data_IF_924678132820
#
_entry.id   IF_924678132820
#
_cell.length_a   1.000
_cell.length_b   1.000
_cell.length_c   1.000
_cell.angle_alpha   90.00
_cell.angle_beta   90.00
_cell.angle_gamma   90.00
#
_symmetry.space_group_name_H-M   'P 1'
#
loop_
_entity.id
_entity.type
_entity.pdbx_description
1 polymer ?
#
# COMPACT_ATOMS: atom_id res chain seq x y z
N UNK A 1 18.44 17.98 -5.91
CA UNK A 1 17.25 16.41 -5.63
C UNK A 1 17.10 15.66 -6.69
N UNK A 2 16.92 14.34 -6.32
CA UNK A 2 17.12 13.38 -7.58
C UNK A 2 15.48 12.38 -6.61
N UNK A 3 15.28 11.53 -7.81
CA UNK A 3 14.05 10.43 -7.44
C UNK A 3 14.45 9.25 -7.32
N UNK A 4 15.04 9.15 -5.96
CA UNK A 4 15.49 7.83 -5.32
C UNK A 4 14.71 6.63 -4.65
N UNK A 5 13.14 7.00 -4.66
CA UNK A 5 12.41 5.76 -4.25
C UNK A 5 12.29 5.04 -5.63
N UNK A 6 12.65 3.58 -5.23
CA UNK A 6 12.61 2.53 -6.28
C UNK A 6 10.84 1.73 -5.78
N UNK A 7 10.49 1.00 -6.91
CA UNK A 7 9.24 0.38 -6.88
C UNK A 7 9.52 -0.86 -6.94
N UNK A 8 9.11 -1.78 -6.13
CA UNK A 8 8.87 -3.53 -5.64
C UNK A 8 7.73 -4.03 -6.39
N UNK A 9 7.85 -5.14 -7.19
CA UNK A 9 6.89 -5.67 -7.81
C UNK A 9 6.81 -6.98 -6.84
N UNK A 10 5.94 -7.27 -6.09
CA UNK A 10 5.54 -8.13 -5.42
C UNK A 10 4.46 -9.01 -5.75
N UNK A 11 4.96 -10.45 -6.06
CA UNK A 11 3.72 -11.18 -6.77
C UNK A 11 3.35 -12.20 -5.51
N UNK A 12 2.06 -12.41 -4.98
CA UNK A 12 1.74 -13.08 -4.12
C UNK A 12 0.98 -14.20 -4.36
N UNK A 13 1.14 -15.12 -4.42
CA UNK A 13 0.40 -16.66 -4.51
C UNK A 13 -0.60 -16.58 -3.27
N UNK A 14 -2.00 -16.62 -3.36
CA UNK A 14 -3.08 -16.53 -2.64
C UNK A 14 -3.96 -18.01 -2.94
N UNK A 15 -3.30 -19.05 -3.51
CA UNK A 15 -3.61 -20.12 -4.14
C UNK A 15 -3.87 -20.75 -2.72
N UNK A 16 -5.19 -21.50 -2.78
CA UNK A 16 -5.08 -22.85 -1.59
C UNK A 16 -5.96 -22.10 -0.32
N UNK A 17 -6.49 -21.18 -0.70
CA UNK A 17 -7.11 -20.79 0.71
C UNK A 17 -6.50 -21.44 1.62
N UNK A 18 -5.29 -20.09 1.91
CA UNK A 18 -3.85 -20.42 3.03
C UNK A 18 -4.60 -19.66 4.24
N UNK A 19 -4.64 -20.35 5.36
CA UNK A 19 -4.67 -19.53 6.83
C UNK A 19 -3.49 -17.95 6.62
N UNK A 20 -4.48 -17.08 7.01
CA UNK A 20 -3.84 -15.79 6.92
C UNK A 20 -2.05 -15.74 7.25
N UNK A 21 -1.53 -16.51 8.55
CA UNK A 21 -0.24 -16.73 8.74
C UNK A 21 0.79 -17.46 8.08
N UNK A 22 0.15 -18.99 7.21
CA UNK A 22 0.96 -19.60 6.19
C UNK A 22 0.89 -18.21 4.83
N UNK A 23 0.03 -17.49 4.84
CA UNK A 23 0.10 -16.60 3.30
C UNK A 23 1.29 -15.32 3.74
N UNK A 24 1.22 -15.24 5.27
CA UNK A 24 2.24 -14.29 5.75
C UNK A 24 3.92 -14.98 5.63
N UNK A 25 3.96 -15.98 5.96
CA UNK A 25 5.05 -16.75 5.70
C UNK A 25 5.47 -16.77 4.05
N UNK A 26 4.63 -17.01 2.44
CA UNK A 26 5.08 -16.80 1.74
C UNK A 26 5.17 -15.25 1.21
N UNK A 27 4.56 -14.35 1.78
CA UNK A 27 4.79 -13.12 1.49
C UNK A 27 6.04 -12.54 2.20
N UNK A 28 6.63 -12.91 2.90
CA UNK A 28 7.91 -12.66 3.80
C UNK A 28 8.89 -13.10 3.02
N UNK A 29 8.88 -14.60 2.42
CA UNK A 29 9.54 -15.42 1.66
C UNK A 29 10.33 -14.23 0.26
N UNK A 30 9.22 -14.04 -0.38
CA UNK A 30 8.29 -13.59 -1.58
C UNK A 30 9.23 -12.43 -1.63
N UNK A 31 9.11 -11.11 -0.66
CA UNK A 31 9.45 -10.18 -0.81
C UNK A 31 11.17 -9.75 -0.35
N UNK A 32 11.32 -10.84 0.64
CA UNK A 32 13.13 -10.73 1.51
C UNK A 32 13.88 -11.39 -0.15
N UNK A 33 13.61 -12.31 -1.22
CA UNK A 33 13.55 -12.14 -2.31
C UNK A 33 13.80 -11.01 -3.06
N UNK A 34 12.64 -10.27 -3.39
CA UNK A 34 12.60 -8.81 -3.38
C UNK A 34 13.61 -8.25 -3.18
N UNK A 35 13.76 -7.98 -1.96
CA UNK A 35 14.57 -6.75 -1.04
C UNK A 35 16.21 -7.06 -1.41
N UNK A 36 16.31 -8.56 -1.94
CA UNK A 36 17.91 -8.87 -2.41
C UNK A 36 17.78 -8.32 -3.52
N UNK A 37 17.03 -7.71 -4.40
CA UNK A 37 17.43 -6.87 -5.78
C UNK A 37 17.10 -5.74 -5.83
N UNK A 38 16.57 -5.15 -4.46
CA UNK A 38 16.17 -3.83 -4.58
C UNK A 38 16.88 -2.92 -5.48
N UNK A 39 17.59 -2.84 -5.66
CA UNK A 39 18.77 -1.99 -6.59
C UNK A 39 18.85 -2.08 -7.71
N UNK A 40 17.93 -2.95 -8.58
CA UNK A 40 17.22 -2.67 -9.74
C UNK A 40 16.34 -1.94 -10.20
N UNK A 41 16.29 -1.04 -11.16
CA UNK A 41 15.55 0.53 -10.86
C UNK A 41 14.22 -0.25 -12.36
N UNK A 42 13.20 0.01 -11.41
CA UNK A 42 11.88 -0.76 -12.08
C UNK A 42 11.84 -0.43 -13.44
N UNK A 43 11.99 0.69 -13.89
CA UNK A 43 11.95 0.85 -15.64
C UNK A 43 12.85 -0.23 -16.72
N UNK A 44 13.77 -0.61 -15.57
CA UNK A 44 15.08 -2.08 -16.39
C UNK A 44 14.64 -2.99 -15.94
N UNK A 45 13.67 -2.55 -14.97
CA UNK A 45 12.60 -4.87 -15.25
C UNK A 45 11.52 -4.95 -16.24
N UNK A 46 10.73 -3.14 -16.45
CA UNK A 46 10.14 -3.26 -17.57
C UNK A 46 10.68 -3.59 -18.81
N UNK A 47 11.66 -2.56 -19.31
CA UNK A 47 12.13 -3.09 -20.54
C UNK A 47 12.45 -4.46 -20.69
N UNK A 48 13.19 -5.15 -19.66
CA UNK A 48 14.10 -6.67 -19.33
C UNK A 48 12.80 -7.48 -19.99
N UNK A 49 11.60 -7.48 -19.44
CA UNK A 49 10.35 -8.22 -19.69
C UNK A 49 8.79 -7.77 -20.44
N UNK A 50 9.34 -6.72 -21.05
CA UNK A 50 8.65 -6.12 -22.01
C UNK A 50 7.06 -6.43 -22.43
N UNK A 51 6.68 -6.15 -21.05
CA UNK A 51 5.11 -6.65 -21.25
C UNK A 51 4.17 -5.89 -22.14
N UNK A 52 3.38 -6.67 -22.53
CA UNK A 52 2.29 -5.72 -23.67
C UNK A 52 1.83 -4.47 -23.11
N UNK A 53 2.11 -3.80 -24.03
CA UNK A 53 1.86 -2.16 -23.30
C UNK A 53 0.59 -1.76 -23.91
N UNK A 54 -0.39 -1.47 -22.92
CA UNK A 54 -1.43 -1.26 -22.88
C UNK A 54 -1.78 0.65 -22.34
N UNK A 55 -1.94 1.47 -23.52
CA UNK A 55 -2.26 2.97 -23.11
C UNK A 55 -3.02 2.90 -21.33
N UNK A 56 -2.66 3.69 -20.57
CA UNK A 56 -3.30 3.69 -19.40
C UNK A 56 -3.16 2.80 -18.63
N UNK A 57 -2.46 1.61 -18.40
CA UNK A 57 -2.34 0.55 -17.47
C UNK A 57 -1.39 0.54 -17.38
N UNK A 58 -0.70 0.52 -16.52
CA UNK A 58 0.81 0.11 -15.44
C UNK A 58 1.33 -1.41 -15.89
N UNK A 59 2.74 -1.31 -16.18
CA UNK A 59 3.39 -2.64 -16.92
C UNK A 59 3.40 -3.71 -15.67
N UNK A 60 2.91 -3.87 -15.03
CA UNK A 60 3.42 -4.91 -13.89
C UNK A 60 2.45 -4.93 -13.08
N UNK A 61 2.15 -4.19 -12.54
CA UNK A 61 0.92 -3.78 -10.93
C UNK A 61 -0.10 -2.95 -11.69
N UNK A 62 -1.05 -2.93 -11.10
CA UNK A 62 -2.14 -2.06 -11.36
C UNK A 62 -2.00 -1.65 -9.52
N UNK A 63 -2.26 -1.76 -8.28
CA UNK A 63 -2.20 -1.70 -7.10
C UNK A 63 -0.76 -1.80 -6.33
N UNK A 64 -0.93 -0.23 -5.90
CA UNK A 64 0.39 0.02 -5.23
C UNK A 64 -0.20 0.30 -3.39
N UNK A 65 0.80 -0.29 -2.69
CA UNK A 65 0.92 -0.43 -1.26
C UNK A 65 1.59 0.68 -1.14
N UNK A 66 1.59 1.17 -0.16
CA UNK A 66 2.64 2.08 0.74
C UNK A 66 2.34 2.05 2.05
N UNK A 67 3.27 2.07 3.05
CA UNK A 67 3.62 1.97 4.43
C UNK A 67 4.46 2.87 4.92
N UNK A 68 4.42 3.80 5.55
CA UNK A 68 5.29 4.91 6.44
C UNK A 68 4.97 4.69 7.83
N UNK A 69 6.18 5.26 8.40
CA UNK A 69 5.43 5.12 9.88
C UNK A 69 5.11 6.96 9.91
N UNK A 70 4.23 7.26 10.93
CA UNK A 70 3.66 8.77 11.02
C UNK A 70 5.17 9.21 11.57
N UNK A 71 5.67 10.52 10.84
CA UNK A 71 6.67 11.42 10.67
C UNK A 71 5.50 12.70 11.50
N UNK A 72 6.43 13.32 12.43
CA UNK A 72 5.96 14.41 13.24
C UNK A 72 5.53 15.19 11.54
N UNK A 73 4.62 14.91 10.67
CA UNK A 73 4.45 15.71 9.49
C UNK A 73 3.92 16.94 9.64
N UNK A 74 3.16 17.42 10.77
CA UNK A 74 2.76 18.71 11.43
C UNK A 74 3.48 19.71 12.34
N UNK A 75 5.40 19.47 12.01
CA UNK A 75 5.84 19.91 12.95
C UNK A 75 5.87 20.93 12.33
N UNK A 76 6.19 22.54 12.98
CA UNK A 76 6.68 23.87 12.77
C UNK A 76 7.69 23.74 12.54
N UNK A 77 8.13 24.05 11.19
CA UNK A 77 9.59 24.18 10.95
C UNK A 77 9.92 26.02 10.80
N UNK A 78 11.58 26.13 11.51
CA UNK A 78 11.67 27.65 10.81
C UNK A 78 12.06 28.30 8.95
N UNK A 79 11.26 29.14 9.23
CA UNK A 79 11.44 29.70 7.59
C UNK A 79 11.79 31.33 7.45
N UNK A 80 12.91 31.41 8.47
CA UNK A 80 13.95 32.76 8.33
C UNK A 80 13.19 32.95 9.60
N UNK A 81 12.41 33.87 9.80
CA UNK A 81 11.54 34.82 11.16
C UNK A 81 10.46 34.12 10.88
N UNK A 82 9.90 33.07 10.15
CA UNK A 82 8.51 32.44 10.35
C UNK A 82 8.39 31.04 10.71
N UNK A 83 7.33 30.91 11.15
CA UNK A 83 7.30 29.35 11.01
C UNK A 83 6.29 29.24 9.73
N UNK A 84 6.81 27.91 9.27
CA UNK A 84 5.87 26.98 8.64
C UNK A 84 5.80 25.59 8.73
N UNK A 85 4.18 25.05 8.23
CA UNK A 85 3.92 23.79 8.44
C UNK A 85 3.56 23.39 7.10
N UNK A 86 4.05 21.84 6.97
CA UNK A 86 3.35 21.25 5.74
C UNK A 86 1.63 21.24 5.96
N UNK A 87 1.70 21.30 4.85
CA UNK A 87 -0.36 20.80 4.52
C UNK A 87 -0.24 19.85 3.74
N UNK A 88 -0.38 18.67 3.91
CA UNK A 88 -0.33 17.73 2.86
C UNK A 88 -2.08 18.22 2.07
N UNK A 89 -2.06 18.84 0.63
CA UNK A 89 -3.34 18.51 0.32
C UNK A 89 -3.23 17.68 -0.27
N UNK A 90 -3.90 16.22 -1.04
CA UNK A 90 -4.05 15.36 -1.47
C UNK A 90 -3.64 15.42 -2.58
N UNK A 91 -3.40 14.18 -3.64
CA UNK A 91 -2.58 14.14 -4.64
C UNK A 91 -3.22 14.60 -5.52
N UNK A 92 -3.19 15.55 -6.30
CA UNK A 92 -3.68 16.49 -7.61
C UNK A 92 -4.03 15.34 -8.55
N UNK A 93 -3.60 14.41 -8.82
CA UNK A 93 -3.28 12.97 -9.80
C UNK A 93 -2.92 11.85 -8.98
N UNK A 94 -3.57 10.67 -9.03
CA UNK A 94 -2.76 9.52 -8.95
C UNK A 94 -1.93 8.89 -10.24
N UNK A 95 -0.68 8.16 -9.75
CA UNK A 95 -0.42 7.58 -10.98
C UNK A 95 -0.38 5.65 -11.13
N UNK A 96 -1.31 5.39 -10.46
CA UNK A 96 -1.94 3.89 -9.77
C UNK A 96 -3.51 3.89 -10.45
N UNK A 97 -3.99 2.93 -10.84
CA UNK A 97 -5.30 2.48 -10.21
C UNK A 97 -6.11 3.02 -9.15
N UNK A 98 -5.05 2.26 -8.10
CA UNK A 98 -5.23 2.04 -6.96
C UNK A 98 -4.49 2.12 -6.02
N UNK A 99 -3.97 2.85 -5.11
CA UNK A 99 -3.05 3.27 -4.08
C UNK A 99 -3.67 3.02 -3.00
N UNK A 100 -3.08 1.96 -2.02
CA UNK A 100 -3.31 1.73 -0.44
C UNK A 100 -2.54 2.51 0.50
N UNK A 101 -2.68 3.49 0.75
CA UNK A 101 -1.88 4.80 1.53
C UNK A 101 -1.87 4.41 3.29
N UNK A 102 -0.89 3.50 3.24
CA UNK A 102 -1.08 3.22 5.31
C UNK A 102 0.34 3.88 6.24
N UNK A 103 -0.48 4.83 6.90
CA UNK A 103 0.16 5.21 7.90
C UNK A 103 0.35 4.79 9.25
N UNK A 104 1.35 3.62 9.77
CA UNK A 104 1.69 3.48 10.90
C UNK A 104 1.70 4.03 12.12
N UNK A 105 0.69 4.42 13.07
CA UNK A 105 1.44 5.30 14.18
C UNK A 105 2.28 4.38 15.29
N UNK A 106 2.97 4.87 16.24
CA UNK A 106 3.54 5.13 17.20
C UNK A 106 3.98 5.70 18.16
N UNK A 107 3.61 4.99 19.36
CA UNK A 107 3.85 5.43 20.88
C UNK A 107 5.53 6.41 21.04
N UNK A 108 5.62 6.79 22.11
CA UNK A 108 7.14 7.48 22.39
C UNK A 108 7.81 6.37 22.48
N UNK A 109 7.66 5.17 22.84
CA UNK A 109 7.97 4.50 23.26
C UNK A 109 8.11 3.21 22.01
N UNK A 110 7.66 3.69 21.38
CA UNK A 110 7.52 2.55 20.18
C UNK A 110 6.59 1.44 19.82
N UNK A 111 5.56 1.50 20.85
CA UNK A 111 4.33 0.53 20.69
C UNK A 111 3.63 1.00 19.49
N UNK A 112 2.62 -0.08 18.61
CA UNK A 112 1.40 0.27 18.11
C UNK A 112 0.73 1.12 18.67
N UNK A 113 0.12 2.10 18.10
CA UNK A 113 -0.62 3.20 18.55
C UNK A 113 -1.81 3.34 17.30
N UNK A 114 -1.85 2.44 16.26
CA UNK A 114 -2.65 2.00 15.04
C UNK A 114 -2.21 2.66 13.95
N UNK A 115 -3.35 1.96 13.16
CA UNK A 115 -3.21 2.13 11.17
C UNK A 115 -4.02 3.04 10.68
N UNK A 116 -3.41 4.10 9.85
CA UNK A 116 -3.99 5.31 9.18
C UNK A 116 -4.22 4.14 8.13
N UNK A 117 -5.24 4.13 6.95
CA UNK A 117 -5.74 3.60 5.89
C UNK A 117 -6.38 4.61 5.24
N UNK A 118 -5.69 4.95 4.12
CA UNK A 118 -6.21 5.59 2.81
C UNK A 118 -6.20 5.02 1.84
N UNK A 119 -7.23 5.45 0.85
CA UNK A 119 -7.32 5.23 -0.75
C UNK A 119 -6.77 6.19 -1.62
N UNK A 120 -6.45 5.90 -2.46
CA UNK A 120 -5.56 6.66 -3.59
C UNK A 120 -6.00 6.21 -5.12
N UNK A 121 -7.29 6.82 -6.08
CA UNK A 121 -7.62 5.82 -6.99
C UNK A 121 -7.85 6.70 -8.27
N UNK A 122 -8.21 6.25 -9.32
CA UNK A 122 -8.02 6.97 -10.86
C UNK A 122 -10.07 7.17 -10.93
N UNK A 123 -10.08 8.39 -11.06
CA UNK A 123 -11.40 8.58 -10.83
C UNK A 123 -12.51 7.89 -12.14
N UNK A 124 -11.58 7.58 -13.47
CA UNK A 124 -11.65 7.16 -14.78
C UNK A 124 -11.86 5.29 -14.53
N UNK A 125 -11.08 4.91 -13.46
CA UNK A 125 -11.43 3.30 -13.07
C UNK A 125 -12.30 3.32 -12.17
N UNK A 126 -12.69 4.06 -10.90
CA UNK A 126 -13.01 3.66 -9.69
C UNK A 126 -14.39 4.88 -9.11
N UNK A 127 -15.02 4.77 -8.73
CA UNK A 127 -15.84 5.46 -8.37
C UNK A 127 -16.20 5.85 -6.55
N UNK A 128 -16.25 6.67 -5.94
CA UNK A 128 -16.03 7.15 -4.61
C UNK A 128 -16.95 5.60 -3.44
N UNK A 129 -17.72 5.73 -4.11
CA UNK A 129 -18.84 4.42 -3.44
C UNK A 129 -17.62 2.39 -3.51
N UNK A 130 -16.93 2.72 -4.56
CA UNK A 130 -16.77 1.16 -4.65
C UNK A 130 -15.43 1.63 -3.41
N UNK A 131 -14.65 2.41 -3.94
CA UNK A 131 -13.37 3.06 -3.06
C UNK A 131 -13.63 3.07 -1.82
N UNK A 132 -15.10 3.32 -1.00
CA UNK A 132 -15.05 2.85 0.26
C UNK A 132 -15.11 1.89 0.62
N UNK A 133 -15.92 0.97 -0.32
CA UNK A 133 -16.44 -0.47 0.08
C UNK A 133 -15.12 -1.17 -0.13
N UNK A 134 -13.96 -0.76 -0.87
CA UNK A 134 -12.64 -1.60 -1.19
C UNK A 134 -11.58 -1.28 0.07
N UNK A 135 -12.24 0.26 0.96
CA UNK A 135 -11.23 0.70 2.14
C UNK A 135 -11.89 0.16 3.24
N UNK A 136 -13.22 -0.39 3.66
CA UNK A 136 -13.72 -1.08 4.58
C UNK A 136 -13.42 -2.79 4.21
N UNK A 137 -13.79 -2.71 3.18
CA UNK A 137 -12.82 -4.80 2.65
C UNK A 137 -11.33 -5.02 3.38
N UNK A 138 -10.47 -3.77 3.07
CA UNK A 138 -8.97 -4.27 3.40
C UNK A 138 -8.93 -3.72 5.10
N UNK A 139 -9.91 -2.67 5.72
CA UNK A 139 -9.54 -3.13 7.19
C UNK A 139 -10.23 -4.08 7.68
N UNK A 140 -11.61 -4.85 7.11
CA UNK A 140 -12.08 -5.59 7.85
C UNK A 140 -11.38 -7.23 7.67
N UNK A 141 -10.76 -7.23 6.43
CA UNK A 141 -9.18 -8.28 6.62
C UNK A 141 -8.34 -7.78 7.45
N UNK A 142 -7.44 -6.76 7.59
CA UNK A 142 -6.08 -6.68 9.08
C UNK A 142 -7.22 -6.59 10.08
N UNK A 143 -8.50 -6.62 10.57
CA UNK A 143 -8.68 -6.82 11.61
C UNK A 143 -9.22 -8.58 11.73
N UNK A 144 -9.82 -8.90 10.54
CA UNK A 144 -9.91 -10.54 10.55
C UNK A 144 -8.70 -11.17 11.20
N UNK A 145 -7.55 -10.92 10.10
CA UNK A 145 -5.76 -11.57 10.28
C UNK A 145 -5.04 -11.14 11.58
N UNK A 146 -5.60 -10.40 12.34
CA UNK A 146 -4.92 -9.94 13.50
C UNK A 146 -5.46 -10.78 14.79
N UNK A 147 -6.87 -10.91 14.50
CA UNK A 147 -8.27 -11.45 15.71
C UNK A 147 -7.47 -13.28 15.46
N UNK A 148 -7.88 -13.14 13.95
CA UNK A 148 -7.34 -15.11 13.81
C UNK A 148 -6.84 -15.31 12.70
N UNK A 149 -5.36 -15.77 13.01
CA UNK A 149 -4.17 -15.64 12.12
C UNK A 149 -4.57 -16.85 11.44
N UNK A 150 -4.76 -17.99 12.63
CA UNK A 150 -4.62 -19.40 12.03
C UNK A 150 -5.68 -19.66 11.19
N UNK A 151 -6.88 -18.70 10.70
CA UNK A 151 -7.76 -19.25 9.72
C UNK A 151 -7.52 -18.46 8.45
N UNK A 152 -8.04 -18.56 7.57
CA UNK A 152 -7.97 -17.79 6.30
C UNK A 152 -9.43 -16.53 6.17
N UNK A 153 -8.63 -15.85 5.42
CA UNK A 153 -9.92 -14.46 5.14
C UNK A 153 -10.76 -14.87 4.22
N UNK A 154 -11.91 -15.10 4.00
CA UNK A 154 -12.98 -15.52 2.87
C UNK A 154 -13.33 -14.32 2.35
N UNK A 155 -13.41 -13.91 1.52
CA UNK A 155 -13.86 -13.25 0.39
C UNK A 155 -15.43 -12.64 1.08
N UNK A 156 -16.35 -13.98 1.56
CA UNK A 156 -17.79 -13.70 1.59
C UNK A 156 -17.27 -12.46 3.61
N UNK A 157 -16.70 -12.27 3.83
CA UNK A 157 -15.72 -11.65 5.48
C UNK A 157 -15.23 -10.08 4.63
N UNK A 158 -15.37 -9.94 3.86
CA UNK A 158 -14.83 -8.67 3.13
C UNK A 158 -15.81 -7.95 2.69
N UNK A 159 -16.95 -8.07 2.16
CA UNK A 159 -17.96 -7.17 2.03
C UNK A 159 -19.15 -7.42 3.12
N UNK A 160 -18.59 -6.25 3.88
CA UNK A 160 -19.66 -6.59 5.66
C UNK A 160 -21.19 -6.74 4.99
N UNK A 161 -21.78 -7.50 6.07
CA UNK A 161 -23.68 -7.70 5.84
C UNK A 161 -23.97 -6.07 5.30
N UNK A 162 -24.87 -6.17 4.58
CA UNK A 162 -25.44 -5.32 3.51
C UNK A 162 -26.87 -5.15 4.31
#
# INVERSE_FOLDING_TARGET
>A
VGFFVNTLVLPTDTSGDPAFAELLERVRDTDLAAYEHQGLPFDLLVEHLNPPRTPGVHPLFQTMLTLRTAAPDDAPFPFGALTGRFRAEGPATTKFDLTAACVEHRTADGSPAGLELGLEYACDVLDEDTARLLLGALERALRTAAERPGAPVPDSGLLGDA
#
